data_IF_912649983499
#
_entry.id   IF_912649983499
#
_cell.length_a   1.000
_cell.length_b   1.000
_cell.length_c   1.000
_cell.angle_alpha   90.00
_cell.angle_beta   90.00
_cell.angle_gamma   90.00
#
_symmetry.space_group_name_H-M   'P 1'
#
loop_
_entity.id
_entity.type
_entity.pdbx_description
1 polymer ?
#
# COMPACT_ATOMS: atom_id res chain seq x y z
N UNK A 1 8.87 13.38 24.14
CA UNK A 1 7.26 12.66 24.66
C UNK A 1 6.70 12.40 23.79
N UNK A 2 6.34 11.29 23.20
CA UNK A 2 5.78 11.10 21.76
C UNK A 2 4.27 11.80 21.73
N UNK A 3 4.08 12.31 20.32
CA UNK A 3 3.04 13.46 20.08
C UNK A 3 1.86 12.08 19.87
N UNK A 4 2.04 11.20 19.63
CA UNK A 4 1.16 10.44 19.41
C UNK A 4 0.59 9.67 20.85
N UNK A 5 1.63 8.94 21.54
CA UNK A 5 1.60 8.47 23.18
C UNK A 5 1.99 8.94 23.63
N UNK A 6 1.38 9.63 24.71
CA UNK A 6 2.25 10.95 25.71
C UNK A 6 3.44 10.25 26.57
N UNK A 7 2.60 9.25 27.39
CA UNK A 7 3.65 8.29 27.76
C UNK A 7 4.93 7.43 27.46
N UNK A 8 5.37 7.74 26.37
CA UNK A 8 6.13 7.17 25.72
C UNK A 8 7.45 7.90 25.00
N UNK A 9 8.89 7.77 25.54
CA UNK A 9 9.64 8.47 24.92
C UNK A 9 9.95 8.27 22.79
N UNK A 10 9.71 9.66 22.80
CA UNK A 10 9.96 9.90 21.23
C UNK A 10 10.89 8.85 20.55
N UNK A 11 10.27 8.04 19.21
CA UNK A 11 11.39 7.70 18.52
C UNK A 11 12.67 8.43 17.71
N UNK A 12 13.48 8.51 17.63
CA UNK A 12 14.48 9.51 16.98
C UNK A 12 14.60 9.11 15.88
N UNK A 13 14.32 8.20 15.16
CA UNK A 13 14.57 7.91 13.78
C UNK A 13 13.42 8.09 12.86
N UNK A 14 12.22 8.98 13.15
CA UNK A 14 11.31 9.03 12.42
C UNK A 14 11.33 10.64 11.95
N UNK A 15 11.67 11.42 12.74
CA UNK A 15 12.40 12.75 12.75
C UNK A 15 12.12 13.24 10.58
N UNK A 16 11.69 13.37 10.23
CA UNK A 16 11.74 14.56 8.93
C UNK A 16 10.69 13.54 7.64
N UNK A 17 10.22 12.86 7.84
CA UNK A 17 9.04 11.79 7.00
C UNK A 17 7.62 12.23 7.41
N UNK A 18 6.93 12.62 6.23
CA UNK A 18 5.87 12.73 5.62
C UNK A 18 4.81 12.19 6.52
N UNK A 19 4.09 13.12 7.48
CA UNK A 19 3.35 12.51 8.30
C UNK A 19 3.52 11.39 9.48
N UNK A 20 4.86 12.28 9.98
CA UNK A 20 5.16 11.37 11.40
C UNK A 20 4.27 12.21 12.44
N UNK A 21 3.94 11.21 13.24
CA UNK A 21 3.22 11.78 14.83
C UNK A 21 4.08 10.68 16.05
N UNK A 22 5.08 10.55 15.41
CA UNK A 22 6.11 9.53 16.63
C UNK A 22 5.17 8.51 17.09
N UNK A 23 4.06 7.73 16.35
CA UNK A 23 4.06 6.60 16.83
C UNK A 23 4.64 5.47 16.52
N UNK A 24 5.63 4.62 17.38
CA UNK A 24 5.67 3.85 17.12
C UNK A 24 6.20 2.94 18.52
N UNK A 25 5.17 2.42 19.44
CA UNK A 25 5.26 1.68 20.17
C UNK A 25 5.95 0.89 20.83
N UNK A 26 6.39 0.14 19.45
CA UNK A 26 7.51 -1.22 19.62
C UNK A 26 8.50 -1.28 18.95
N UNK A 27 9.03 0.36 18.47
CA UNK A 27 10.65 0.34 18.37
C UNK A 27 10.93 -0.08 16.87
N UNK A 28 9.65 -0.52 15.99
CA UNK A 28 9.86 -0.90 14.96
C UNK A 28 11.04 -0.11 13.78
N UNK A 29 10.73 1.82 14.14
CA UNK A 29 12.10 2.31 13.59
C UNK A 29 13.57 2.15 13.85
N UNK A 30 13.99 1.60 15.18
CA UNK A 30 15.12 1.34 15.86
C UNK A 30 15.87 0.19 15.54
N UNK A 31 14.97 -1.09 14.93
CA UNK A 31 15.17 -2.19 14.90
C UNK A 31 15.49 -2.48 12.99
N UNK A 32 14.54 -1.85 12.16
CA UNK A 32 14.60 -1.73 10.62
C UNK A 32 15.03 -0.67 10.21
N UNK A 33 15.46 -0.61 8.89
CA UNK A 33 16.05 0.91 7.95
C UNK A 33 14.34 1.16 7.98
N UNK A 34 14.22 2.73 7.92
CA UNK A 34 13.35 3.57 8.12
C UNK A 34 12.75 3.88 6.40
N UNK A 35 13.41 3.80 5.68
CA UNK A 35 13.57 3.89 4.00
C UNK A 35 12.65 2.39 3.64
N UNK A 36 13.05 1.65 4.17
CA UNK A 36 12.22 0.26 3.70
C UNK A 36 10.86 -0.32 4.44
N UNK A 37 10.66 0.46 5.91
CA UNK A 37 9.27 0.58 6.47
C UNK A 37 8.67 1.71 5.56
N UNK A 38 8.85 2.69 5.44
CA UNK A 38 8.19 3.15 4.30
C UNK A 38 7.69 3.24 3.09
N UNK A 39 8.62 2.28 2.43
CA UNK A 39 8.52 2.11 1.39
C UNK A 39 7.20 0.70 1.24
N UNK A 40 6.94 -0.40 2.31
CA UNK A 40 6.16 -0.96 2.78
C UNK A 40 5.00 -0.70 3.04
N UNK A 41 4.48 0.40 3.81
CA UNK A 41 3.92 1.73 3.91
C UNK A 41 3.19 1.86 3.07
N UNK A 42 3.99 2.42 2.00
CA UNK A 42 2.93 2.68 0.48
C UNK A 42 3.01 2.12 -0.08
N UNK A 43 3.37 0.59 -0.29
CA UNK A 43 3.19 -0.57 -1.10
C UNK A 43 1.65 -1.00 -0.56
N UNK A 44 1.55 -1.30 0.76
CA UNK A 44 0.49 -1.51 1.65
C UNK A 44 -0.85 -0.58 0.90
N UNK A 45 -0.99 0.50 1.42
CA UNK A 45 -1.84 1.47 1.22
C UNK A 45 -2.34 1.35 -0.48
N UNK A 46 -0.96 1.12 -1.29
CA UNK A 46 -1.67 1.55 -3.00
C UNK A 46 -2.65 0.19 -3.12
N UNK A 47 -1.57 -1.17 -3.13
CA UNK A 47 -2.57 -2.42 -2.74
C UNK A 47 -3.88 -2.32 -2.23
N UNK A 48 -4.16 -1.97 -1.11
CA UNK A 48 -5.25 -1.81 -0.27
C UNK A 48 -6.55 -1.06 -0.60
N UNK A 49 -6.16 0.52 -1.37
CA UNK A 49 -6.79 1.28 -1.89
C UNK A 49 -7.23 0.57 -3.29
N UNK A 50 -6.51 0.11 -3.77
CA UNK A 50 -7.16 -0.98 -5.55
C UNK A 50 -8.39 -1.82 -4.73
N UNK A 51 -7.81 -2.50 -3.79
CA UNK A 51 -8.62 -3.71 -3.19
C UNK A 51 -9.96 -3.09 -2.40
N UNK A 52 -10.12 -1.38 -2.27
CA UNK A 52 -11.14 -1.81 -1.65
C UNK A 52 -12.17 -0.83 -2.96
N UNK A 53 -11.46 -0.37 -3.83
CA UNK A 53 -12.40 0.21 -4.68
C UNK A 53 -12.72 -1.63 -5.59
N UNK A 54 -12.01 -2.26 -5.88
CA UNK A 54 -12.06 -3.66 -6.69
C UNK A 54 -13.10 -4.55 -5.46
N UNK A 55 -13.40 -4.56 -4.40
CA UNK A 55 -14.68 -5.22 -3.52
C UNK A 55 -15.54 -4.74 -3.76
N UNK A 56 -15.64 -3.51 -3.79
CA UNK A 56 -16.96 -3.00 -3.95
C UNK A 56 -17.59 -3.08 -5.70
N UNK A 57 -16.81 -2.60 -6.53
CA UNK A 57 -16.80 -2.95 -8.15
C UNK A 57 -17.05 -3.92 -8.19
N UNK A 58 -16.84 -5.05 -7.88
CA UNK A 58 -16.61 -6.52 -8.37
C UNK A 58 -18.89 -6.96 -7.68
N UNK A 59 -18.96 -6.24 -7.06
CA UNK A 59 -20.65 -6.71 -6.92
C UNK A 59 -21.55 -6.10 -7.71
N UNK A 60 -21.30 -5.07 -9.04
CA UNK A 60 -21.88 -5.24 -9.31
C UNK A 60 -21.44 -4.21 -11.07
N UNK A 61 -20.51 -4.69 -11.47
CA UNK A 61 -19.83 -4.93 -12.90
C UNK A 61 -18.89 -5.61 -12.61
N UNK A 62 -19.40 -7.75 -13.53
CA UNK A 62 -18.70 -8.37 -13.91
C UNK A 62 -17.85 -8.17 -14.97
N UNK A 63 -17.00 -8.53 -15.20
CA UNK A 63 -16.18 -8.95 -17.32
C UNK A 63 -16.99 -9.46 -17.94
N UNK A 64 -17.19 -9.35 -18.81
CA UNK A 64 -18.01 -10.23 -20.28
C UNK A 64 -17.01 -11.48 -19.96
N UNK A 65 -17.85 -12.84 -19.85
CA UNK A 65 -17.13 -13.87 -19.71
C UNK A 65 -16.83 -14.44 -18.29
N UNK A 66 -16.61 -13.42 -17.16
CA UNK A 66 -16.88 -13.86 -15.83
C UNK A 66 -18.24 -14.81 -15.14
N UNK A 67 -18.73 -15.41 -14.10
CA UNK A 67 -19.57 -15.66 -13.84
C UNK A 67 -20.12 -14.64 -12.33
N UNK A 68 -20.95 -13.77 -12.63
CA UNK A 68 -21.40 -12.73 -11.23
C UNK A 68 -21.21 -13.46 -10.12
N UNK A 69 -20.43 -13.29 -8.76
CA UNK A 69 -20.78 -13.64 -7.49
C UNK A 69 -20.77 -12.30 -6.78
N UNK A 70 -21.93 -12.71 -5.56
CA UNK A 70 -22.13 -11.40 -4.94
C UNK A 70 -21.57 -11.06 -3.47
N UNK A 71 -20.83 -12.63 -3.52
CA UNK A 71 -19.48 -12.62 -2.07
C UNK A 71 -18.05 -12.25 -3.17
N UNK A 72 -17.35 -11.07 -2.66
CA UNK A 72 -16.12 -10.87 -3.43
C UNK A 72 -14.99 -12.28 -3.12
N UNK A 73 -15.30 -12.04 -1.50
CA UNK A 73 -14.23 -13.49 -1.66
C UNK A 73 -14.20 -14.66 -2.02
N UNK A 74 -15.29 -15.03 -2.57
CA UNK A 74 -15.74 -16.15 -3.43
C UNK A 74 -15.08 -16.03 -4.75
N UNK A 75 -14.76 -14.93 -5.46
CA UNK A 75 -14.01 -14.44 -6.77
C UNK A 75 -12.80 -15.00 -6.73
N UNK A 76 -12.03 -15.53 -5.85
CA UNK A 76 -10.83 -16.76 -6.39
C UNK A 76 -11.20 -17.94 -6.85
N UNK A 77 -12.05 -18.44 -5.90
CA UNK A 77 -12.50 -20.05 -6.25
C UNK A 77 -13.08 -19.62 -7.28
N UNK A 78 -14.21 -18.91 -8.19
CA UNK A 78 -14.33 -18.94 -9.28
C UNK A 78 -14.05 -18.64 -10.69
N UNK A 79 -13.26 -17.79 -10.38
CA UNK A 79 -11.68 -17.54 -11.27
C UNK A 79 -11.04 -18.66 -11.72
N UNK A 80 -10.73 -19.44 -10.77
CA UNK A 80 -9.97 -20.41 -10.75
C UNK A 80 -8.18 -20.01 -10.11
N UNK A 81 -7.23 -21.12 -10.19
CA UNK A 81 -6.27 -21.08 -9.52
C UNK A 81 -5.02 -20.35 -10.67
N UNK A 82 -5.79 -20.97 -12.15
CA UNK A 82 -4.87 -20.70 -13.24
C UNK A 82 -4.19 -19.04 -13.54
N UNK A 83 -5.96 -18.33 -13.59
CA UNK A 83 -5.53 -16.85 -13.52
C UNK A 83 -5.62 -16.13 -12.78
N UNK A 84 -5.67 -16.23 -11.38
CA UNK A 84 -5.21 -16.33 -9.75
C UNK A 84 -3.30 -16.21 -9.97
N UNK A 85 -2.80 -17.47 -10.89
CA UNK A 85 -1.56 -17.30 -10.83
C UNK A 85 -0.93 -16.57 -11.68
N UNK A 86 -1.59 -16.23 -12.90
CA UNK A 86 -1.18 -15.26 -13.95
C UNK A 86 -1.27 -13.70 -13.15
N UNK A 87 -2.19 -13.19 -12.56
CA UNK A 87 -1.88 -12.20 -11.78
C UNK A 87 -0.71 -12.01 -10.82
N UNK A 88 -0.64 -12.82 -10.17
CA UNK A 88 1.13 -13.07 -9.39
C UNK A 88 2.17 -13.25 -10.21
N UNK A 89 2.28 -13.59 -10.96
CA UNK A 89 3.24 -13.86 -11.91
C UNK A 89 3.68 -12.66 -12.30
N UNK A 90 2.64 -11.87 -13.50
CA UNK A 90 2.94 -10.39 -14.13
C UNK A 90 3.36 -9.56 -13.04
N UNK A 91 2.19 -9.32 -11.44
CA UNK A 91 2.33 -8.75 -10.39
C UNK A 91 4.08 -8.46 -9.88
N UNK A 92 4.67 -9.88 -10.38
CA UNK A 92 6.34 -10.22 -9.96
C UNK A 92 7.51 -9.57 -10.50
N UNK A 93 6.69 -9.75 -12.12
CA UNK A 93 7.56 -9.07 -13.16
C UNK A 93 7.54 -7.78 -12.55
N UNK A 94 6.48 -6.98 -12.46
CA UNK A 94 6.64 -5.60 -12.70
C UNK A 94 6.68 -5.46 -11.28
N UNK A 95 7.01 -5.90 -10.21
CA UNK A 95 7.80 -5.68 -8.84
C UNK A 95 9.64 -5.67 -9.12
N UNK A 96 9.89 -6.70 -10.14
CA UNK A 96 11.61 -6.97 -10.51
C UNK A 96 11.76 -5.91 -11.35
N UNK A 97 10.90 -5.44 -12.04
CA UNK A 97 11.29 -4.31 -13.44
C UNK A 97 11.09 -3.18 -12.74
N UNK A 98 10.48 -2.91 -12.01
CA UNK A 98 10.50 -1.62 -11.10
C UNK A 98 11.54 -1.46 -10.41
N UNK A 99 11.73 -2.53 -9.48
CA UNK A 99 13.16 -2.23 -8.81
C UNK A 99 14.00 -2.50 -9.33
N UNK A 100 14.58 -2.71 -10.65
CA UNK A 100 15.67 -3.01 -11.59
C UNK A 100 16.41 -4.08 -11.00
N UNK A 101 15.48 -5.02 -9.97
CA UNK A 101 16.08 -6.36 -9.53
C UNK A 101 16.69 -6.16 -8.21
N UNK A 102 16.70 -5.28 -8.02
CA UNK A 102 16.58 -4.93 -6.31
C UNK A 102 15.59 -5.34 -5.53
N UNK A 103 15.09 -6.73 -5.23
CA UNK A 103 13.75 -7.55 -4.09
C UNK A 103 13.71 -7.45 -2.77
N UNK A 104 15.33 -7.75 -2.73
CA UNK A 104 15.42 -7.52 -1.16
C UNK A 104 15.83 -6.64 -0.24
N UNK A 105 15.52 -6.91 1.03
CA UNK A 105 15.99 -5.36 2.17
C UNK A 105 17.11 -5.51 1.95
N UNK A 106 18.02 -5.97 1.74
CA UNK A 106 19.39 -5.65 1.28
C UNK A 106 19.99 -4.59 0.57
N UNK A 107 19.40 -4.87 -0.86
CA UNK A 107 19.54 -4.47 -2.23
C UNK A 107 18.92 -3.64 -2.36
N UNK A 108 17.41 -3.21 -1.54
CA UNK A 108 16.64 -2.26 -2.60
C UNK A 108 16.74 -0.72 -2.25
N UNK A 109 18.01 -0.34 -0.86
CA UNK A 109 18.32 0.75 -0.69
C UNK A 109 20.20 0.93 -0.71
N UNK A 110 20.74 -0.39 -1.24
CA UNK A 110 22.26 -0.55 -0.60
C UNK A 110 22.97 0.73 -1.67
N UNK A 111 22.27 0.89 -2.90
CA UNK A 111 23.13 1.21 -3.79
C UNK A 111 23.44 3.06 -3.64
N UNK A 112 24.29 3.43 -3.42
CA UNK A 112 24.89 5.13 -3.07
C UNK A 112 24.22 6.24 -4.44
N UNK A 113 24.00 5.47 -5.39
CA UNK A 113 24.06 5.84 -6.83
C UNK A 113 22.66 6.19 -7.02
N UNK A 114 21.87 5.16 -6.63
CA UNK A 114 20.42 5.68 -6.86
C UNK A 114 19.66 6.05 -5.37
N UNK A 115 19.74 7.50 -6.06
CA UNK A 115 18.78 8.36 -5.08
C UNK A 115 17.16 7.83 -5.01
N UNK A 116 17.04 6.66 -4.45
CA UNK A 116 15.49 6.22 -4.67
C UNK A 116 15.24 6.68 -3.63
N UNK A 117 13.95 7.37 -3.63
CA UNK A 117 13.45 7.84 -2.52
C UNK A 117 12.04 6.76 -2.16
N UNK A 118 11.77 6.59 -1.38
CA UNK A 118 10.60 5.98 -1.05
C UNK A 118 9.17 6.11 -1.32
N UNK A 119 8.82 4.91 -1.92
CA UNK A 119 7.49 5.40 -2.69
C UNK A 119 7.34 6.35 -4.17
N UNK A 120 8.91 6.54 -4.77
CA UNK A 120 9.06 7.30 -5.78
C UNK A 120 9.27 6.18 -7.03
N UNK A 121 7.98 5.54 -7.88
CA UNK A 121 8.26 4.44 -8.44
C UNK A 121 8.89 5.61 -10.63
N UNK A 122 8.85 6.93 -10.66
CA UNK A 122 8.93 7.38 -11.30
C UNK A 122 7.32 7.35 -12.55
N UNK A 123 6.47 7.16 -11.74
CA UNK A 123 4.81 6.91 -12.25
C UNK A 123 4.40 8.26 -12.45
N UNK A 124 4.51 9.38 -13.31
CA UNK A 124 3.33 10.68 -13.20
C UNK A 124 3.09 10.37 -14.88
N UNK A 125 2.59 9.62 -15.44
CA UNK A 125 1.70 9.79 -16.83
C UNK A 125 0.98 11.28 -17.09
N UNK A 126 0.55 11.59 -16.07
CA UNK A 126 -0.70 12.99 -15.92
C UNK A 126 -0.02 14.24 -16.25
N UNK A 127 1.39 14.32 -15.17
CA UNK A 127 2.52 14.85 -14.99
C UNK A 127 1.72 16.10 -13.62
N UNK A 128 1.16 15.31 -12.98
CA UNK A 128 0.61 15.64 -11.52
C UNK A 128 1.28 16.45 -10.35
N UNK A 129 2.53 15.87 -10.72
CA UNK A 129 3.93 16.50 -9.60
C UNK A 129 4.82 17.37 -10.19
N UNK A 130 4.57 17.53 -11.61
CA UNK A 130 5.47 18.70 -12.15
C UNK A 130 4.96 20.16 -12.18
N UNK A 131 6.32 21.11 -11.75
CA UNK A 131 5.64 22.13 -11.45
C UNK A 131 5.15 22.59 -10.02
N UNK A 132 4.90 21.65 -9.20
CA UNK A 132 4.37 21.72 -7.46
C UNK A 132 5.52 22.90 -7.05
N UNK A 133 5.09 22.92 -5.56
CA UNK A 133 5.66 23.21 -4.58
C UNK A 133 6.56 22.59 -3.62
N UNK A 134 7.45 22.51 -3.12
CA UNK A 134 7.47 21.03 -1.74
C UNK A 134 6.59 21.27 -0.73
N UNK A 135 6.17 22.09 -0.04
CA UNK A 135 4.82 21.62 0.48
C UNK A 135 4.18 21.48 0.07
N UNK A 136 3.26 21.60 -1.42
CA UNK A 136 2.07 20.91 -1.92
C UNK A 136 2.53 19.54 -2.08
N UNK A 137 3.36 18.97 -2.44
CA UNK A 137 4.58 18.07 -2.83
C UNK A 137 4.42 17.11 -1.65
N UNK A 138 4.62 17.57 0.08
CA UNK A 138 4.12 16.89 1.28
C UNK A 138 2.96 16.99 1.20
N UNK A 139 2.21 17.89 1.24
CA UNK A 139 0.45 18.01 1.19
C UNK A 139 0.15 16.43 0.78
N UNK A 140 0.64 16.51 -0.56
CA UNK A 140 -0.44 15.32 -1.65
C UNK A 140 0.37 13.91 -1.17
N UNK A 141 1.79 13.90 -0.71
CA UNK A 141 2.47 12.63 -0.04
C UNK A 141 1.34 11.95 1.40
N UNK A 142 1.22 13.36 1.91
CA UNK A 142 0.70 13.06 2.99
C UNK A 142 -1.18 12.65 3.09
N UNK A 143 -1.61 12.89 1.58
CA UNK A 143 -3.00 12.30 1.33
C UNK A 143 -2.98 11.00 1.08
N UNK A 144 -2.13 10.67 0.07
CA UNK A 144 -2.25 9.65 -0.34
C UNK A 144 -1.66 8.22 1.10
N UNK A 145 -0.50 8.81 2.09
CA UNK A 145 -0.28 7.90 3.25
C UNK A 145 -1.60 7.65 3.97
N UNK A 146 -2.42 9.24 4.26
CA UNK A 146 -3.60 8.80 5.37
C UNK A 146 -4.57 8.08 4.56
N UNK A 147 -4.81 8.30 3.57
CA UNK A 147 -6.27 7.75 2.48
C UNK A 147 -5.68 6.01 2.43
N UNK A 148 -4.56 5.66 1.93
CA UNK A 148 -3.39 4.75 2.22
C UNK A 148 -3.78 3.76 3.50
N UNK A 149 -3.75 3.74 4.88
CA UNK A 149 -3.80 3.82 6.22
C UNK A 149 -5.23 3.74 6.54
N UNK A 150 -5.95 4.47 5.88
CA UNK A 150 -8.03 4.17 6.04
C UNK A 150 -8.08 2.72 5.28
N UNK A 151 -7.65 2.95 3.93
CA UNK A 151 -7.84 1.35 3.23
C UNK A 151 -7.62 0.00 3.89
N UNK A 152 -6.17 0.39 4.44
CA UNK A 152 -5.77 -1.05 4.88
C UNK A 152 -6.55 -1.36 5.85
N UNK A 153 -6.91 -0.22 6.77
CA UNK A 153 -8.33 -0.76 7.98
C UNK A 153 -9.85 -1.22 7.31
N UNK A 154 -9.64 -0.25 6.08
CA UNK A 154 -11.23 -0.56 5.19
C UNK A 154 -11.39 -1.97 4.80
N UNK A 155 -10.10 -2.73 4.10
CA UNK A 155 -10.20 -3.68 3.09
C UNK A 155 -10.25 -5.10 4.65
N UNK A 156 -9.41 -4.47 5.62
CA UNK A 156 -10.00 -6.10 6.72
C UNK A 156 -10.95 -5.82 7.15
N UNK A 157 -11.56 -4.89 7.53
CA UNK A 157 -13.16 -4.45 7.63
C UNK A 157 -13.86 -5.49 6.41
N UNK A 158 -13.94 -5.34 5.43
CA UNK A 158 -14.58 -5.66 4.39
C UNK A 158 -14.71 -7.24 4.37
N UNK A 159 -13.53 -7.55 4.09
CA UNK A 159 -13.24 -9.00 3.75
C UNK A 159 -13.74 -9.82 5.52
N UNK A 160 -13.37 -9.26 6.32
CA UNK A 160 -13.79 -9.96 7.70
C UNK A 160 -15.21 -10.36 7.96
N UNK A 161 -16.04 -8.77 7.38
CA UNK A 161 -17.81 -8.61 7.53
C UNK A 161 -18.16 -10.03 6.73
N UNK A 162 -17.95 -9.82 4.99
CA UNK A 162 -18.05 -11.60 4.53
C UNK A 162 -17.71 -12.74 4.94
N UNK A 163 -16.90 -13.08 5.75
CA UNK A 163 -16.53 -13.91 6.49
C UNK A 163 -17.54 -14.17 7.68
N UNK A 164 -17.57 -13.61 8.22
CA UNK A 164 -19.08 -13.55 9.73
C UNK A 164 -20.59 -13.82 8.96
N UNK A 165 -20.97 -13.07 8.10
CA UNK A 165 -22.13 -12.81 7.65
C UNK A 165 -22.85 -13.97 6.83
N UNK A 166 -21.59 -13.81 5.46
CA UNK A 166 -21.71 -14.80 4.11
C UNK A 166 -22.48 -14.05 3.66
N UNK A 167 -23.53 -12.91 3.80
CA UNK A 167 -23.73 -12.08 2.94
C UNK A 167 -23.03 -11.08 1.95
N UNK A 168 -23.37 -10.73 0.74
CA UNK A 168 -22.62 -9.36 0.49
C UNK A 168 -23.03 -8.27 1.10
N UNK A 169 -21.61 -7.62 0.73
CA UNK A 169 -21.27 -6.02 2.11
C UNK A 169 -22.55 -5.06 1.21
N UNK A 170 -23.22 -4.75 0.14
CA UNK A 170 -23.61 -4.13 -0.02
C UNK A 170 -25.17 -4.50 -0.27
#
# INVERSE_FOLDING_TARGET
MSKSVPFLTAPANTKGWVGDVEFDPFSFSENFDMKWLREAEIKHGRVSMLATLGFWQQQYVTLPGMTPVTDSNLAPTVVGVGAMLQIIVWMGVLEFWTNKGNVTMETMFSDPKSQRVPGDLGFDPMGLASGKSEAEMERMQLRELKNGRLAMLAIGGMIHHNWIFGEPLF
#
